data_IF_289823836481
#
_entry.id   IF_289823836481
#
_cell.length_a   1.000
_cell.length_b   1.000
_cell.length_c   1.000
_cell.angle_alpha   90.00
_cell.angle_beta   90.00
_cell.angle_gamma   90.00
#
_symmetry.space_group_name_H-M   'P 1'
#
loop_
_entity.id
_entity.type
_entity.pdbx_description
1 polymer ?
#
# COMPACT_ATOMS: atom_id res chain seq x y z
N UNK A 1 -8.40 -12.55 -3.16
CA UNK A 1 -8.81 -11.80 -1.99
C UNK A 1 -9.21 -10.31 -2.23
N UNK A 2 -9.32 -9.39 -0.88
CA UNK A 2 -9.72 -7.57 -1.37
C UNK A 2 -7.91 -7.33 -1.20
N UNK A 3 -7.61 -6.32 -1.95
CA UNK A 3 -6.10 -5.93 -1.79
C UNK A 3 -5.98 -5.01 -0.11
N UNK A 4 -5.01 -5.43 0.39
CA UNK A 4 -4.20 -4.39 1.67
C UNK A 4 -3.97 -2.95 0.75
N UNK A 5 -5.02 -1.93 1.20
CA UNK A 5 -4.21 -1.19 0.83
C UNK A 5 -3.25 0.05 1.80
N UNK A 6 -1.95 0.36 1.62
CA UNK A 6 -1.28 1.35 2.24
C UNK A 6 -1.41 2.47 2.02
N UNK A 7 -1.57 3.80 2.80
CA UNK A 7 -1.59 4.97 2.31
C UNK A 7 -0.53 5.77 3.68
N UNK A 8 0.91 6.60 2.79
CA UNK A 8 2.04 6.66 3.54
C UNK A 8 2.25 7.91 2.83
N UNK A 9 2.98 9.02 3.16
CA UNK A 9 3.93 10.32 2.17
C UNK A 9 5.43 9.88 2.26
N UNK A 10 5.75 8.85 3.41
CA UNK A 10 7.38 8.13 3.56
C UNK A 10 7.23 7.20 2.51
N UNK A 11 8.16 7.17 1.30
CA UNK A 11 8.36 5.91 0.70
C UNK A 11 9.55 4.69 1.18
N UNK A 12 9.90 5.13 2.11
CA UNK A 12 10.28 3.91 3.25
C UNK A 12 9.95 3.19 3.87
N UNK A 13 8.29 3.55 4.43
CA UNK A 13 7.53 2.81 5.22
C UNK A 13 6.50 1.94 4.46
N UNK A 14 6.29 2.87 3.26
CA UNK A 14 5.88 1.69 2.48
C UNK A 14 6.23 0.89 1.62
N UNK A 15 7.57 0.82 1.76
CA UNK A 15 8.51 -0.18 1.05
C UNK A 15 8.61 -1.22 1.78
N UNK A 16 8.54 -1.06 3.48
CA UNK A 16 8.85 -1.87 4.20
C UNK A 16 8.07 -2.84 4.32
N UNK A 17 6.24 -2.35 4.30
CA UNK A 17 5.49 -2.86 4.49
C UNK A 17 4.63 -3.45 2.86
N UNK A 18 5.29 -3.13 2.19
CA UNK A 18 4.63 -3.64 0.35
C UNK A 18 5.76 -5.23 0.28
N UNK A 19 7.11 -4.94 1.06
CA UNK A 19 7.73 -6.01 1.21
C UNK A 19 7.72 -7.21 2.09
N UNK A 20 7.08 -7.09 3.29
CA UNK A 20 6.77 -8.14 4.05
C UNK A 20 4.97 -8.85 4.16
N UNK A 21 4.27 -8.17 3.37
CA UNK A 21 3.08 -7.91 3.14
C UNK A 21 3.17 -9.32 1.69
N UNK A 22 3.98 -8.49 1.01
CA UNK A 22 4.12 -9.63 -0.21
C UNK A 22 4.77 -10.51 -0.14
N UNK A 23 5.54 -10.92 0.45
CA UNK A 23 6.22 -12.35 1.60
C UNK A 23 5.31 -13.12 1.61
N UNK A 24 3.91 -12.88 2.16
CA UNK A 24 2.75 -13.37 3.10
C UNK A 24 2.16 -13.88 1.66
N UNK A 25 2.35 -13.68 0.25
CA UNK A 25 1.10 -13.49 -0.81
C UNK A 25 0.11 -12.68 -0.41
N UNK A 26 0.25 -11.64 -0.01
CA UNK A 26 -0.98 -10.81 0.35
C UNK A 26 -0.55 -9.39 -1.29
N UNK A 27 -1.99 -9.15 -1.89
CA UNK A 27 -2.34 -8.68 -2.81
C UNK A 27 -1.74 -7.06 -2.07
N UNK A 28 -1.21 -5.97 -2.05
CA UNK A 28 -0.78 -5.05 -1.77
C UNK A 28 -0.90 -3.85 -3.05
N UNK A 29 -1.38 -2.88 -2.60
CA UNK A 29 -1.48 -1.58 -3.20
C UNK A 29 -0.96 -0.30 -2.18
N UNK A 30 0.08 0.57 -2.84
CA UNK A 30 0.08 1.35 -1.96
C UNK A 30 0.06 2.83 -2.68
N UNK A 31 -0.04 3.83 -2.00
CA UNK A 31 -0.63 5.56 -2.02
C UNK A 31 0.58 6.26 -1.11
N UNK A 32 0.39 7.52 -2.34
CA UNK A 32 1.40 8.68 -1.10
C UNK A 32 0.29 9.82 -0.21
N UNK A 33 -0.95 9.79 -0.87
CA UNK A 33 -1.60 10.85 -0.57
C UNK A 33 -3.28 9.78 -0.17
N UNK A 34 -4.26 10.37 0.69
CA UNK A 34 -5.47 9.74 0.89
C UNK A 34 -6.25 10.30 -0.21
N UNK A 35 -5.44 11.66 -1.07
CA UNK A 35 -6.73 11.55 -2.75
C UNK A 35 -6.44 10.76 -3.56
N UNK A 36 -5.18 9.61 -3.51
CA UNK A 36 -4.85 8.99 -4.56
C UNK A 36 -5.84 7.64 -4.11
N UNK A 37 -5.72 7.46 -2.96
CA UNK A 37 -6.98 6.28 -2.30
C UNK A 37 -8.67 6.62 -3.12
N UNK A 38 -8.76 7.58 -3.20
CA UNK A 38 -10.26 7.80 -3.12
C UNK A 38 -10.45 8.44 -4.96
N UNK A 39 -9.42 8.52 -5.40
CA UNK A 39 -9.39 8.41 -6.72
C UNK A 39 -9.38 7.09 -7.39
N UNK A 40 -8.77 5.86 -6.22
CA UNK A 40 -8.76 4.48 -7.15
C UNK A 40 -9.96 3.80 -6.26
N UNK A 41 -11.11 4.09 -5.63
CA UNK A 41 -12.23 3.39 -5.65
C UNK A 41 -12.97 3.12 -6.90
#
# INVERSE_FOLDING_TARGET
MKPIWIVDDDQSIRFVLEKALAREDFAVRSFTSPRDVLAAL
#
